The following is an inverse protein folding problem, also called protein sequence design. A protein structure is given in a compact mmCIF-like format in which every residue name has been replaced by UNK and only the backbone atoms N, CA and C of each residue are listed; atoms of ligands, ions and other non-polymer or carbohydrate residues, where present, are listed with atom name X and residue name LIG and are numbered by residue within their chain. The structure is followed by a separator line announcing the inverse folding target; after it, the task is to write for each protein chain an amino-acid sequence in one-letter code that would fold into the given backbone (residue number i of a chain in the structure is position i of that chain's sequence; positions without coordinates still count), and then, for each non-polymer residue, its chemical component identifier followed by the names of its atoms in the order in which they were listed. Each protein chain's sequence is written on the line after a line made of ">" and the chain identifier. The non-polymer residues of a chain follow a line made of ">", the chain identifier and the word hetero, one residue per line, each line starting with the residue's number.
data_IF_169366837305
#
_entry.id   IF_169366837305
#
_cell.length_a   1.000
_cell.length_b   1.000
_cell.length_c   1.000
_cell.angle_alpha   90.00
_cell.angle_beta   90.00
_cell.angle_gamma   90.00
#
_symmetry.space_group_name_H-M   'P 1'
#
loop_
_entity.id
_entity.type
_entity.pdbx_description
1 polymer ?
#
# COMPACT_ATOMS: atom_id res chain seq x y z
N UNK A 1 -9.62 5.46 9.40
CA UNK A 1 -9.86 4.79 8.30
C UNK A 1 -9.34 4.82 7.09
N UNK A 2 -8.72 3.91 6.42
CA UNK A 2 -8.04 3.78 5.42
C UNK A 2 -8.46 3.27 4.22
N UNK A 3 -8.66 3.62 3.17
CA UNK A 3 -9.67 2.87 1.69
C UNK A 3 -8.33 2.16 0.99
N UNK A 4 -8.52 1.08 0.82
CA UNK A 4 -7.68 0.48 -0.01
C UNK A 4 -8.85 -0.74 -0.77
N UNK A 5 -8.48 -0.45 -2.13
CA UNK A 5 -9.34 -1.32 -3.02
C UNK A 5 -9.40 -2.71 -2.71
N UNK A 6 -10.00 -4.04 -2.98
CA UNK A 6 -10.69 -5.38 -2.16
C UNK A 6 -9.10 -6.09 -2.88
N UNK A 7 -9.21 -5.94 -4.45
CA UNK A 7 -8.16 -6.79 -5.13
C UNK A 7 -7.35 -6.04 -6.12
N UNK A 8 -6.20 -5.81 -6.17
CA UNK A 8 -5.02 -5.13 -7.13
C UNK A 8 -4.99 -5.16 -7.92
N UNK A 9 -4.98 -4.64 -8.68
CA UNK A 9 -4.20 -4.59 -10.49
C UNK A 9 -3.33 -4.53 -10.64
N UNK A 10 -1.93 -4.84 -11.34
CA UNK A 10 -1.11 -4.48 -11.88
C UNK A 10 -0.94 -4.30 -12.92
N UNK A 11 0.13 -3.22 -13.45
CA UNK A 11 0.48 -1.88 -14.59
C UNK A 11 1.46 -2.09 -14.77
N UNK A 12 1.72 -2.86 -15.51
CA UNK A 12 3.34 -3.57 -15.26
C UNK A 12 4.23 -3.40 -14.04
N UNK A 13 5.24 -3.04 -13.58
CA UNK A 13 5.37 -3.31 -12.36
C UNK A 13 4.82 -2.82 -11.17
N UNK A 14 3.75 -1.72 -11.15
CA UNK A 14 2.84 -0.72 -10.38
C UNK A 14 1.79 -1.58 -9.77
N UNK A 15 1.59 -1.80 -8.47
CA UNK A 15 0.37 -1.93 -8.20
C UNK A 15 -0.60 -1.05 -7.94
N UNK A 16 -1.43 -0.76 -8.70
CA UNK A 16 -2.82 0.23 -7.87
C UNK A 16 -3.85 0.07 -7.22
N UNK A 17 -3.21 0.65 -5.91
CA UNK A 17 -3.51 1.07 -4.54
C UNK A 17 -4.95 1.94 -4.42
N UNK A 18 -4.27 3.09 -4.76
CA UNK A 18 -5.18 4.39 -4.62
C UNK A 18 -5.60 4.57 -3.28
N UNK A 19 -4.24 4.52 -2.69
CA UNK A 19 -4.12 5.10 -1.23
C UNK A 19 -4.68 6.10 -0.62
N UNK A 20 -5.37 6.67 0.10
CA UNK A 20 -5.68 7.99 0.49
C UNK A 20 -5.81 8.50 2.43
N UNK A 21 -4.87 8.99 2.43
CA UNK A 21 -4.61 9.42 3.92
C UNK A 21 -5.93 10.44 4.64
N UNK A 22 -6.71 10.54 4.85
CA UNK A 22 -8.00 11.15 5.16
C UNK A 22 -7.75 12.56 5.82
N UNK A 23 -8.40 13.21 5.42
CA UNK A 23 -8.12 14.59 6.23
C UNK A 23 -8.80 14.57 7.08
N UNK A 24 -8.39 14.96 8.38
CA UNK A 24 -8.64 14.82 9.60
C UNK A 24 -7.73 13.87 10.45
N UNK A 25 -7.06 12.84 9.84
CA UNK A 25 -6.09 11.81 10.46
C UNK A 25 -4.82 12.96 10.71
N UNK A 26 -4.25 12.75 12.39
CA UNK A 26 -2.96 13.73 12.70
C UNK A 26 -1.96 12.59 12.54
N UNK A 27 -2.10 11.43 11.74
CA UNK A 27 -0.80 10.56 11.72
C UNK A 27 -0.67 10.48 10.24
N UNK A 28 1.11 10.28 9.55
CA UNK A 28 1.68 10.66 8.65
C UNK A 28 1.16 9.23 8.28
N UNK A 29 1.28 8.14 6.67
CA UNK A 29 0.97 6.82 6.55
C UNK A 29 1.89 6.24 5.35
N UNK A 30 2.34 5.12 5.49
CA UNK A 30 3.15 4.60 4.58
C UNK A 30 2.75 3.69 4.45
N UNK A 31 2.29 3.06 3.11
CA UNK A 31 2.05 2.11 2.35
C UNK A 31 3.33 0.56 2.50
N UNK A 32 3.23 -0.96 2.83
CA UNK A 32 4.31 -1.42 2.33
C UNK A 32 2.96 -2.71 1.36
N UNK A 33 4.20 -3.13 0.81
CA UNK A 33 3.53 -4.84 0.10
C UNK A 33 4.36 -5.93 0.26
N UNK A 34 3.71 -6.65 0.92
CA UNK A 34 4.25 -8.01 0.95
C UNK A 34 4.06 -8.98 0.64
N UNK A 35 4.91 -10.02 -0.23
CA UNK A 35 4.41 -11.53 -0.22
C UNK A 35 3.68 -12.34 0.84
N UNK A 36 3.68 -13.44 0.01
CA UNK A 36 3.28 -14.58 1.24
C UNK A 36 4.24 -15.23 2.40
N UNK A 37 5.36 -15.10 1.94
CA UNK A 37 6.29 -15.34 2.18
C UNK A 37 7.04 -14.32 3.57
N UNK A 38 6.72 -13.24 4.00
CA UNK A 38 6.90 -11.73 4.03
C UNK A 38 7.72 -10.78 3.50
N UNK A 39 8.24 -11.51 2.65
CA UNK A 39 9.13 -10.36 2.28
C UNK A 39 8.76 -9.08 1.13
N UNK A 40 9.28 -8.02 1.47
CA UNK A 40 8.51 -6.63 1.02
C UNK A 40 9.64 -6.77 -0.21
N UNK A 41 8.23 -6.76 -1.24
CA UNK A 41 8.17 -6.17 -2.57
C UNK A 41 8.31 -4.97 -2.77
N UNK A 42 7.13 -4.03 -2.04
CA UNK A 42 7.43 -2.37 -2.31
C UNK A 42 6.86 -1.58 -1.24
N UNK A 43 7.24 -0.22 -1.03
CA UNK A 43 6.97 0.83 0.05
C UNK A 43 6.86 1.67 -0.84
N UNK A 44 5.53 3.01 -0.38
CA UNK A 44 5.69 4.48 -0.89
C UNK A 44 6.30 4.92 0.31
N UNK A 45 6.43 6.29 -0.14
CA UNK A 45 6.66 7.69 0.71
C UNK A 45 6.03 7.55 1.81
N UNK A 46 6.06 8.68 2.85
CA UNK A 46 5.24 9.18 3.86
C UNK A 46 4.12 10.18 3.31
N UNK A 47 2.91 9.54 3.13
CA UNK A 47 1.58 10.10 2.88
C UNK A 47 1.32 10.96 4.16
N UNK A 48 0.91 12.77 3.55
CA UNK A 48 0.64 13.38 4.51
C UNK A 48 -0.88 13.27 4.53
N UNK A 49 -1.68 14.09 5.74
CA UNK A 49 -3.14 13.80 5.58
C UNK A 49 -3.29 14.81 4.25
N UNK A 50 -4.92 14.26 3.19
CA UNK A 50 -4.95 14.58 2.57
C UNK A 50 -4.43 14.25 0.92
N UNK A 51 -3.40 14.13 1.28
CA UNK A 51 -2.66 13.36 0.07
C UNK A 51 -2.69 11.77 -0.62
N UNK A 52 -2.64 11.48 -1.43
CA UNK A 52 -2.85 10.20 -1.81
C UNK A 52 -1.91 9.42 -2.68
N UNK A 53 -1.93 8.61 -2.79
CA UNK A 53 -0.83 7.77 -3.79
C UNK A 53 -1.94 6.47 -4.45
N UNK A 54 -1.56 6.77 -5.78
CA UNK A 54 -2.26 5.55 -7.17
C UNK A 54 -1.96 4.19 -6.77
N UNK A 55 -0.13 4.37 -7.47
CA UNK A 55 0.43 2.97 -6.84
C UNK A 55 1.48 2.77 -6.20
N UNK A 56 2.06 1.54 -5.97
CA UNK A 56 3.77 1.26 -5.79
C UNK A 56 3.60 0.27 -6.32
N UNK A 57 5.23 0.82 -6.59
CA UNK A 57 6.33 0.13 -7.95
C UNK A 57 6.91 -0.85 -6.38
N UNK A 58 6.71 -2.36 -7.54
CA UNK A 58 7.08 -3.18 -7.03
C UNK A 58 8.33 -4.01 -7.54
N UNK A 59 9.02 -4.36 -7.05
CA UNK A 59 10.63 -5.12 -6.85
C UNK A 59 10.48 -5.98 -7.82
N UNK A 60 8.91 -6.94 -8.66
CA UNK A 60 9.14 -7.72 -9.20
C UNK A 60 6.98 -7.19 -10.04
N UNK A 61 6.77 -8.05 -11.03
CA UNK A 61 5.48 -7.89 -10.87
C UNK A 61 5.05 -9.36 -10.75
N UNK A 62 3.86 -9.64 -9.67
CA UNK A 62 2.81 -10.56 -9.31
C UNK A 62 2.25 -10.99 -10.14
N UNK A 63 2.39 -12.51 -10.46
CA UNK A 63 1.17 -12.86 -11.68
C UNK A 63 -0.72 -12.67 -11.32
N UNK A 64 -1.23 -12.87 -11.89
CA UNK A 64 -2.67 -12.34 -11.40
C UNK A 64 -3.26 -13.85 -10.40
N UNK A 65 -4.05 -13.61 -9.22
CA UNK A 65 -4.23 -14.63 -8.24
C UNK A 65 -3.05 -15.25 -7.15
N UNK A 66 -2.21 -14.21 -7.54
CA UNK A 66 -0.55 -13.83 -6.31
C UNK A 66 -1.27 -13.18 -5.05
N UNK A 67 -1.41 -14.18 -3.78
CA UNK A 67 -1.46 -13.12 -2.83
C UNK A 67 -0.73 -12.25 -1.99
N UNK A 68 -0.71 -11.61 -1.79
CA UNK A 68 -0.45 -10.43 -0.89
C UNK A 68 -0.74 -9.88 -0.24
N UNK A 69 0.03 -8.92 1.26
CA UNK A 69 -0.25 -8.51 2.08
C UNK A 69 0.05 -6.75 1.94
N UNK A 70 -0.86 -6.59 2.29
CA UNK A 70 -0.69 -4.57 2.36
C UNK A 70 -0.71 -4.27 3.90
N UNK A 71 0.21 -3.48 3.85
CA UNK A 71 0.77 -3.21 5.52
C UNK A 71 0.60 -1.51 5.63
N UNK A 72 -0.50 -0.80 6.09
CA UNK A 72 -0.48 0.50 6.09
C UNK A 72 -0.15 0.68 7.59
N UNK A 73 1.22 1.58 7.86
CA UNK A 73 1.28 2.36 9.25
C UNK A 73 1.41 4.04 9.40
N UNK A 74 0.89 3.84 10.58
CA UNK A 74 1.14 5.50 10.79
C UNK A 74 2.18 6.04 11.40
N UNK A 75 2.33 6.64 11.47
CA UNK A 75 3.36 8.09 11.95
C UNK A 75 3.63 9.03 12.68
N UNK A 76 3.34 9.64 13.70
CA UNK A 76 3.56 10.51 14.20
C UNK A 76 4.27 11.74 13.73
N UNK A 77 3.88 13.08 13.32
CA UNK A 77 4.52 13.39 12.11
C UNK A 77 5.74 14.59 12.91
N UNK A 78 5.91 14.62 14.26
CA UNK A 78 6.88 15.32 14.78
C UNK A 78 8.18 14.39 15.43
N UNK A 79 7.57 12.81 15.87
CA UNK A 79 8.73 11.89 16.60
C UNK A 79 8.74 10.92 15.21
N UNK A 80 7.96 10.82 14.14
CA UNK A 80 8.03 9.66 13.81
C UNK A 80 7.63 8.02 14.25
N UNK A 81 7.42 8.03 15.63
CA UNK A 81 7.05 7.29 16.55
C UNK A 81 6.23 6.72 15.59
N UNK A 82 5.43 5.58 15.64
CA UNK A 82 5.03 4.51 14.96
C UNK A 82 2.99 4.73 15.89
N UNK A 83 2.42 5.24 15.19
CA UNK A 83 1.06 5.89 15.77
C UNK A 83 0.09 4.05 15.10
N UNK A 84 0.21 3.22 14.86
CA UNK A 84 -0.12 2.00 15.00
C UNK A 84 -0.16 1.14 13.44
N UNK A 85 -0.68 0.13 13.32
CA UNK A 85 -0.65 -0.53 11.83
C UNK A 85 -1.84 -1.07 11.77
N UNK A 86 -2.04 -1.18 10.00
CA UNK A 86 -3.45 -2.15 10.02
C UNK A 86 -2.78 -3.08 8.74
N UNK A 87 -3.40 -4.41 8.74
CA UNK A 87 -2.47 -5.42 7.95
C UNK A 87 -4.33 -5.54 6.73
N UNK A 88 -3.93 -5.90 5.85
CA UNK A 88 -4.80 -6.54 4.92
C UNK A 88 -4.58 -7.77 3.64
N UNK A 89 -4.60 -8.70 3.77
CA UNK A 89 -4.19 -9.95 2.77
C UNK A 89 -5.65 -9.51 1.74
N UNK A 90 -4.98 -9.73 0.47
CA UNK A 90 -5.66 -9.60 -0.65
C UNK A 90 -4.71 -10.26 -1.82
N UNK A 91 -5.01 -10.21 -2.78
CA UNK A 91 -4.52 -10.72 -4.06
C UNK A 91 -4.63 -9.71 -4.94
N UNK A 92 -3.58 -10.75 -6.58
CA UNK A 92 -3.30 -9.36 -7.55
C UNK A 92 -4.69 -9.71 -7.95
N UNK A 93 -5.28 -9.41 -8.39
CA UNK A 93 -6.60 -9.53 -9.60
C UNK A 93 -6.78 -9.49 -10.54
N UNK A 94 -5.57 -8.88 -11.32
CA UNK A 94 -6.08 -7.95 -12.29
C UNK A 94 -4.57 -7.75 -12.98
N UNK A 95 -4.13 -7.58 -14.55
CA UNK A 95 -3.26 -7.18 -14.80
C UNK A 95 -3.16 -6.37 -16.38
N UNK A 96 -2.56 -5.32 -16.66
CA UNK A 96 -3.15 -4.07 -17.60
C UNK A 96 -1.57 -4.28 -18.04
N UNK A 97 -1.67 -4.53 -19.42
CA UNK A 97 -0.41 -4.27 -20.52
C UNK A 97 -0.03 -2.83 -20.41
N UNK A 98 1.36 -2.39 -20.84
CA UNK A 98 1.61 -1.00 -20.96
C UNK A 98 2.56 -0.93 -22.05
#
# INVERSE_FOLDING_TARGET
>A
DFAVCGNVTMEGDKAIVYLTNIEGNNAWIKLRVFDEQGNMLGETGLIKPNEYVKYVTLSKTPEVGTKIKLKIMGYEPHTYYSAGAASLNTQIGGQIDQ
#
